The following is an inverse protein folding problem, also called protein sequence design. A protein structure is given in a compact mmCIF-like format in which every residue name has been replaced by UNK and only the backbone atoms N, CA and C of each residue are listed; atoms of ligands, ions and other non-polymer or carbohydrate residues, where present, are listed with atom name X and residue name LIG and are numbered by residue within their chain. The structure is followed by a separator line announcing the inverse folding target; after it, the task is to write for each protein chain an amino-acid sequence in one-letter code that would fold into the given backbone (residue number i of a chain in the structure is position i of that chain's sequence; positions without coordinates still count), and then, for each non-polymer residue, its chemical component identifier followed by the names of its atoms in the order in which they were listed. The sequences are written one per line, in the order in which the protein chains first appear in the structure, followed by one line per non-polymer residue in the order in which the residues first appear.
data_IF_303800217634
#
_entry.id   IF_303800217634
#
_cell.length_a   1.000
_cell.length_b   1.000
_cell.length_c   1.000
_cell.angle_alpha   90.00
_cell.angle_beta   90.00
_cell.angle_gamma   90.00
#
_symmetry.space_group_name_H-M   'P 1'
#
loop_
_entity.id
_entity.type
_entity.pdbx_description
1 polymer ?
#
# COMPACT_ATOMS: atom_id res chain seq x y z
N UNK A 1 16.73 3.97 -38.91
CA UNK A 1 15.97 4.99 -38.27
C UNK A 1 14.52 4.97 -37.67
N UNK A 2 14.06 4.55 -38.17
CA UNK A 2 12.45 4.52 -37.64
C UNK A 2 11.84 3.45 -36.66
N UNK A 3 12.74 2.13 -37.07
CA UNK A 3 12.66 1.20 -36.16
C UNK A 3 13.34 1.37 -34.84
N UNK A 4 14.59 2.97 -34.84
CA UNK A 4 15.42 3.09 -33.30
C UNK A 4 14.62 3.84 -32.54
N UNK A 5 13.50 4.83 -32.72
CA UNK A 5 12.41 5.81 -33.05
C UNK A 5 11.50 5.18 -32.30
N UNK A 6 11.09 3.92 -32.67
CA UNK A 6 9.73 3.29 -32.07
C UNK A 6 10.34 2.26 -30.56
N UNK A 7 11.56 2.00 -30.78
CA UNK A 7 12.33 1.35 -29.54
C UNK A 7 12.32 2.52 -28.52
N UNK A 8 12.73 3.39 -28.45
CA UNK A 8 12.59 4.40 -27.79
C UNK A 8 11.69 4.93 -27.17
N UNK A 9 10.66 5.08 -28.03
CA UNK A 9 9.26 5.20 -27.52
C UNK A 9 8.49 4.36 -26.65
N UNK A 10 8.87 2.48 -26.69
CA UNK A 10 8.36 2.12 -26.56
C UNK A 10 9.03 1.42 -25.14
N UNK A 11 10.23 1.91 -24.99
CA UNK A 11 11.08 2.02 -23.42
C UNK A 11 10.55 3.43 -22.89
N UNK A 12 10.00 4.06 -23.27
CA UNK A 12 9.73 5.71 -22.29
C UNK A 12 8.23 5.31 -21.67
N UNK A 13 7.34 4.34 -22.48
CA UNK A 13 6.20 3.83 -22.61
C UNK A 13 6.13 3.20 -21.07
N UNK A 14 7.06 1.81 -21.63
CA UNK A 14 7.26 0.62 -20.36
C UNK A 14 7.92 2.20 -18.73
N UNK A 15 8.55 2.62 -19.40
CA UNK A 15 8.96 3.01 -18.02
C UNK A 15 7.95 4.15 -17.67
N UNK A 16 6.95 4.87 -17.86
CA UNK A 16 5.78 5.52 -17.43
C UNK A 16 4.89 4.73 -16.20
N UNK A 17 4.48 3.61 -17.50
CA UNK A 17 3.69 2.54 -17.10
C UNK A 17 4.27 1.85 -15.77
N UNK A 18 5.64 1.66 -15.49
CA UNK A 18 6.50 1.05 -14.38
C UNK A 18 6.29 1.72 -13.07
N UNK A 19 6.26 3.38 -13.51
CA UNK A 19 6.16 4.37 -12.49
C UNK A 19 4.67 4.24 -11.99
N UNK A 20 3.69 4.48 -12.78
CA UNK A 20 2.15 4.14 -12.53
C UNK A 20 2.01 2.91 -11.33
N UNK A 21 2.41 2.36 -11.66
CA UNK A 21 2.51 0.72 -10.79
C UNK A 21 2.91 1.23 -9.83
N UNK A 22 4.47 1.76 -9.35
CA UNK A 22 5.02 1.98 -8.49
C UNK A 22 4.21 3.01 -7.02
N UNK A 23 4.11 4.26 -7.99
CA UNK A 23 2.75 4.88 -7.14
C UNK A 23 1.55 4.27 -6.88
N UNK A 24 0.62 4.08 -7.60
CA UNK A 24 -0.36 3.11 -7.08
C UNK A 24 0.15 2.48 -5.64
N UNK A 25 0.88 1.24 -5.90
CA UNK A 25 1.33 0.69 -4.95
C UNK A 25 1.71 1.21 -3.64
N UNK A 26 2.68 2.02 -3.81
CA UNK A 26 2.85 3.11 -2.82
C UNK A 26 1.67 3.86 -2.01
N UNK A 27 0.66 4.38 -2.98
CA UNK A 27 -0.37 4.78 -2.09
C UNK A 27 -1.48 3.67 -1.80
N UNK A 28 -1.40 2.38 -2.15
CA UNK A 28 -2.17 1.55 -1.48
C UNK A 28 -1.10 0.87 -0.11
N UNK A 29 -0.25 0.67 0.26
CA UNK A 29 0.17 0.40 1.29
C UNK A 29 0.19 1.68 2.33
N UNK A 30 -0.02 2.98 1.61
CA UNK A 30 -0.35 4.67 2.55
C UNK A 30 -1.28 3.99 3.19
N UNK A 31 -2.62 3.81 2.26
CA UNK A 31 -4.58 3.32 2.64
C UNK A 31 -4.39 2.45 3.68
N UNK A 32 -3.56 1.69 3.87
CA UNK A 32 -3.11 0.10 4.77
C UNK A 32 -2.72 0.74 5.75
N UNK A 33 -1.82 1.11 6.01
CA UNK A 33 -0.80 1.96 7.11
C UNK A 33 -1.90 3.01 8.06
N UNK A 34 -2.70 3.78 6.88
CA UNK A 34 -3.36 4.84 7.39
C UNK A 34 -4.61 4.19 8.21
N UNK A 35 -5.39 2.93 7.62
CA UNK A 35 -5.96 2.34 8.22
C UNK A 35 -6.16 1.80 9.40
N UNK A 36 -5.12 0.76 9.29
CA UNK A 36 -4.45 0.50 10.55
C UNK A 36 -4.10 0.73 11.60
N UNK A 37 -3.20 1.95 11.27
CA UNK A 37 -4.19 3.49 12.46
C UNK A 37 -5.16 3.45 13.17
N UNK A 38 -5.91 3.50 12.45
CA UNK A 38 -7.57 4.42 12.48
C UNK A 38 -8.29 2.59 13.60
N UNK A 39 -7.58 1.55 12.94
CA UNK A 39 -8.52 0.44 13.40
C UNK A 39 -7.28 0.60 15.54
N UNK A 40 -5.74 0.77 15.43
CA UNK A 40 -5.68 0.55 16.26
C UNK A 40 -6.07 1.69 17.90
N UNK A 41 -7.07 2.85 16.66
CA UNK A 41 -6.73 3.72 17.43
C UNK A 41 -8.19 3.40 17.71
N UNK A 42 -8.98 2.93 17.23
CA UNK A 42 -10.29 1.89 18.28
C UNK A 42 -9.86 1.06 19.06
N UNK A 43 -8.84 0.09 18.99
CA UNK A 43 -8.53 -0.78 20.03
C UNK A 43 -8.41 -0.14 21.36
N UNK A 44 -7.27 1.52 21.40
CA UNK A 44 -7.54 2.34 22.41
C UNK A 44 -8.85 2.43 23.61
N UNK A 45 -10.34 2.01 23.03
CA UNK A 45 -11.30 2.40 23.77
C UNK A 45 -11.26 1.06 24.37
N UNK A 46 -10.20 -0.09 24.37
CA UNK A 46 -10.02 -0.92 25.19
C UNK A 46 -9.43 -1.66 26.06
N UNK A 47 -9.44 -2.23 27.40
CA UNK A 47 -8.20 -2.13 28.04
C UNK A 47 -8.16 -4.21 28.52
N UNK A 48 -6.80 -4.26 28.78
CA UNK A 48 -6.29 -6.12 29.26
C UNK A 48 -6.26 -6.09 27.71
N UNK A 49 -6.93 -7.75 28.04
CA UNK A 49 -6.98 -9.03 27.07
C UNK A 49 -7.75 -8.50 25.87
N UNK A 50 -8.89 -7.32 25.87
CA UNK A 50 -9.86 -7.31 25.16
C UNK A 50 -8.98 -6.21 24.16
N UNK A 51 -8.29 -5.32 24.68
CA UNK A 51 -7.33 -4.61 23.71
C UNK A 51 -6.28 -5.22 23.18
N UNK A 52 -5.57 -6.49 23.47
CA UNK A 52 -4.59 -7.36 23.27
C UNK A 52 -5.02 -7.88 21.86
N UNK A 53 -6.04 -8.47 22.15
CA UNK A 53 -7.32 -9.55 21.09
C UNK A 53 -7.44 -8.49 20.10
N UNK A 54 -7.76 -7.28 20.16
CA UNK A 54 -8.60 -5.77 19.12
C UNK A 54 -7.11 -5.89 18.25
N UNK A 55 -5.27 -5.60 18.85
CA UNK A 55 -4.90 -5.09 17.99
C UNK A 55 -4.37 -5.91 17.52
N UNK A 56 -4.14 -7.96 18.11
CA UNK A 56 -3.96 -8.83 17.02
C UNK A 56 -5.06 -9.18 15.78
N UNK A 57 -6.07 -8.86 15.97
CA UNK A 57 -7.04 -9.42 14.91
C UNK A 57 -7.10 -8.00 14.17
N UNK A 58 -6.54 -6.62 13.88
CA UNK A 58 -5.68 -5.72 13.44
C UNK A 58 -5.14 -5.62 12.86
N UNK A 59 -3.71 -6.59 13.39
CA UNK A 59 -2.51 -7.08 12.80
C UNK A 59 -3.09 -8.18 11.36
N UNK A 60 -3.71 -9.03 12.19
CA UNK A 60 -4.07 -10.16 11.27
C UNK A 60 -4.94 -9.47 10.03
N UNK A 61 -5.68 -8.76 9.97
CA UNK A 61 -6.47 -7.70 8.98
C UNK A 61 -5.54 -7.05 8.17
N UNK A 62 -4.79 -6.35 8.70
CA UNK A 62 -4.02 -5.75 7.49
C UNK A 62 -2.74 -5.88 7.31
N UNK A 63 -2.53 -6.90 7.66
CA UNK A 63 -0.77 -8.15 7.81
C UNK A 63 0.32 -7.54 8.02
N UNK A 64 -0.19 -6.82 9.02
CA UNK A 64 1.05 -6.07 9.43
C UNK A 64 1.42 -6.49 11.00
#
# INVERSE_FOLDING_TARGET
EQAKARLVAAQADAKADQKTIEARNEAREDKLSAAYRVALEKCDAFAGAAKDQCVSAAKAEFGK
#
